data_IF_204277973471
#
_entry.id   IF_204277973471
#
_cell.length_a   1.000
_cell.length_b   1.000
_cell.length_c   1.000
_cell.angle_alpha   90.00
_cell.angle_beta   90.00
_cell.angle_gamma   90.00
#
_symmetry.space_group_name_H-M   'P 1'
#
loop_
_entity.id
_entity.type
_entity.pdbx_description
1 polymer ?
#
# COMPACT_ATOMS: atom_id res chain seq x y z
N UNK A 1 2.39 15.84 -8.15
CA UNK A 1 1.46 15.38 -7.00
C UNK A 1 0.50 15.75 -7.18
N UNK A 2 -0.81 15.65 -7.35
CA UNK A 2 -1.68 16.03 -6.47
C UNK A 2 -2.27 15.14 -5.50
N UNK A 3 -2.61 15.62 -4.13
CA UNK A 3 -3.26 14.56 -3.34
C UNK A 3 -4.87 15.16 -3.00
N UNK A 4 -5.88 14.38 -3.17
CA UNK A 4 -6.97 14.57 -2.71
C UNK A 4 -7.28 14.23 -1.73
N UNK A 5 -7.80 15.24 -0.70
CA UNK A 5 -8.39 14.53 0.29
C UNK A 5 -9.78 14.14 0.35
N UNK A 6 -10.15 12.90 0.79
CA UNK A 6 -11.62 12.73 0.87
C UNK A 6 -12.13 12.99 2.52
N UNK A 7 -13.12 13.55 2.55
CA UNK A 7 -13.28 13.65 3.90
C UNK A 7 -14.04 12.14 4.53
N UNK A 8 -13.89 12.03 5.96
CA UNK A 8 -13.71 10.35 6.56
C UNK A 8 -15.34 9.68 6.85
N UNK A 9 -16.08 10.44 6.26
CA UNK A 9 -17.87 9.99 6.21
C UNK A 9 -18.13 9.02 5.30
N UNK A 10 -17.48 8.22 5.14
CA UNK A 10 -17.90 6.64 4.16
C UNK A 10 -17.14 5.85 4.01
N UNK A 11 -17.61 4.40 3.93
CA UNK A 11 -17.36 3.21 4.05
C UNK A 11 -17.35 2.70 2.15
N UNK A 12 -17.21 3.92 1.65
CA UNK A 12 -17.38 3.84 0.10
C UNK A 12 -15.93 4.29 -0.38
N UNK A 13 -15.10 4.45 0.36
CA UNK A 13 -13.71 4.74 -0.34
C UNK A 13 -13.35 2.75 -0.96
N UNK A 14 -13.98 1.88 -0.78
CA UNK A 14 -13.35 0.91 -1.35
C UNK A 14 -14.11 0.56 -2.50
N UNK A 15 -15.35 1.32 -3.21
CA UNK A 15 -15.86 1.67 -4.47
C UNK A 15 -15.29 2.71 -4.95
N UNK A 16 -15.34 3.87 -4.29
CA UNK A 16 -14.47 4.91 -5.01
C UNK A 16 -12.96 4.37 -5.82
N UNK A 17 -12.44 3.72 -5.32
CA UNK A 17 -10.68 3.59 -5.53
C UNK A 17 -11.04 2.79 -7.12
N UNK A 18 -11.19 2.28 -7.08
CA UNK A 18 -11.86 0.66 -8.49
C UNK A 18 -12.55 1.13 -9.36
N UNK A 19 -13.61 2.80 -9.01
CA UNK A 19 -14.37 3.12 -10.02
C UNK A 19 -13.27 4.13 -10.69
N UNK A 20 -11.73 4.96 -9.98
CA UNK A 20 -10.97 6.06 -10.81
C UNK A 20 -9.79 4.78 -11.37
N UNK A 21 -9.62 3.80 -10.96
CA UNK A 21 -8.87 2.83 -11.30
C UNK A 21 -9.35 2.45 -13.10
N UNK A 22 -10.55 2.40 -12.97
CA UNK A 22 -11.58 1.79 -14.44
C UNK A 22 -11.72 2.83 -14.95
N UNK A 23 -11.72 3.82 -14.98
CA UNK A 23 -12.06 5.05 -15.42
C UNK A 23 -10.66 5.43 -15.98
N UNK A 24 -9.11 5.74 -15.44
CA UNK A 24 -8.28 6.32 -15.67
C UNK A 24 -7.95 4.74 -16.89
N UNK A 25 -8.18 4.02 -16.60
CA UNK A 25 -8.22 2.97 -18.05
C UNK A 25 -8.82 2.47 -18.96
N UNK A 26 -10.39 2.84 -18.55
CA UNK A 26 -10.92 3.68 -20.08
C UNK A 26 -10.63 4.85 -20.45
N UNK A 27 -10.31 5.66 -20.25
CA UNK A 27 -9.47 7.02 -20.96
C UNK A 27 -8.20 6.47 -21.43
N UNK A 28 -7.82 5.49 -21.64
CA UNK A 28 -6.44 5.12 -22.04
C UNK A 28 -5.30 5.69 -20.96
N UNK A 29 -5.28 6.02 -20.27
CA UNK A 29 -4.38 6.73 -18.78
C UNK A 29 -3.57 5.95 -18.02
N UNK A 30 -3.85 4.78 -18.42
CA UNK A 30 -3.23 3.45 -17.45
C UNK A 30 -1.51 3.66 -17.81
N UNK A 31 -1.11 4.21 -18.65
CA UNK A 31 0.68 4.29 -19.14
C UNK A 31 1.04 5.42 -18.96
N UNK A 32 -0.14 6.56 -18.42
CA UNK A 32 0.37 7.35 -17.96
C UNK A 32 0.40 7.89 -16.44
N UNK A 33 -0.79 8.04 -15.78
CA UNK A 33 -1.10 7.87 -14.50
C UNK A 33 -1.32 6.81 -13.59
N UNK A 34 -0.69 6.64 -12.34
CA UNK A 34 -1.27 5.45 -11.34
C UNK A 34 -1.32 6.09 -10.12
N UNK A 35 -2.52 5.66 -9.74
CA UNK A 35 -3.31 5.80 -8.80
C UNK A 35 -3.02 4.88 -7.29
N UNK A 36 -2.96 6.16 -6.30
CA UNK A 36 -2.26 5.29 -4.86
C UNK A 36 -3.51 5.69 -3.82
N UNK A 37 -3.91 4.37 -3.49
CA UNK A 37 -4.70 4.77 -2.46
C UNK A 37 -4.30 4.56 -0.72
N UNK A 38 -4.45 5.69 -0.43
CA UNK A 38 -4.78 5.35 1.36
C UNK A 38 -5.58 5.34 2.26
N UNK A 39 -5.90 4.12 2.82
CA UNK A 39 -7.11 4.37 3.75
C UNK A 39 -6.87 3.75 5.38
N UNK A 40 -7.70 4.19 6.19
CA UNK A 40 -7.19 3.91 7.85
C UNK A 40 -7.84 2.60 7.59
N UNK A 41 -8.09 1.72 7.15
CA UNK A 41 -8.65 0.11 6.94
C UNK A 41 -7.90 -0.16 5.80
N UNK A 42 -7.08 0.20 4.97
CA UNK A 42 -6.81 -0.41 3.71
C UNK A 42 -5.56 -1.88 4.03
N UNK A 43 -6.43 -3.13 2.75
CA UNK A 43 -6.31 -4.48 3.28
C UNK A 43 -5.80 -4.61 1.84
N UNK A 44 -4.32 -5.19 1.64
CA UNK A 44 -4.04 -5.68 0.20
C UNK A 44 -4.86 -6.36 -0.42
N UNK A 45 -5.32 -6.26 -1.60
CA UNK A 45 -6.33 -7.33 -2.60
C UNK A 45 -5.84 -8.62 -2.83
N UNK A 46 -6.20 -9.32 -3.05
CA UNK A 46 -5.80 -10.98 -3.56
C UNK A 46 -5.20 -10.87 -4.65
N UNK A 47 -4.25 -11.88 -4.62
CA UNK A 47 -3.23 -11.96 -6.32
C UNK A 47 -3.98 -11.78 -7.40
N UNK A 48 -5.05 -12.11 -7.53
CA UNK A 48 -5.63 -11.52 -8.82
C UNK A 48 -6.09 -10.61 -9.62
N UNK A 49 -6.23 -9.68 -8.55
CA UNK A 49 -6.71 -8.07 -8.30
C UNK A 49 -5.61 -8.00 -8.82
N UNK A 50 -4.54 -7.79 -8.01
CA UNK A 50 -3.30 -7.30 -7.96
C UNK A 50 -2.70 -7.85 -9.72
N UNK A 51 -2.77 -8.67 -9.91
CA UNK A 51 -2.46 -8.93 -11.76
C UNK A 51 -2.63 -8.34 -12.13
N UNK A 52 -4.62 -7.92 -12.06
CA UNK A 52 -5.04 -7.08 -13.55
C UNK A 52 -5.07 -5.38 -13.52
N UNK A 53 -3.85 -4.84 -12.20
CA UNK A 53 -3.86 -3.46 -11.64
C UNK A 53 -2.06 -3.41 -11.85
N UNK A 54 -1.79 -2.50 -12.47
CA UNK A 54 -0.11 -2.47 -12.30
C UNK A 54 0.58 -2.04 -11.74
N UNK A 55 -0.23 -0.38 -11.07
CA UNK A 55 0.10 0.35 -9.91
C UNK A 55 -0.91 0.85 -8.94
N UNK A 56 -0.76 1.35 -7.54
CA UNK A 56 -1.59 1.73 -6.89
C UNK A 56 -1.47 1.28 -5.99
N UNK A 57 -1.67 -0.19 -5.58
CA UNK A 57 -1.78 -1.31 -4.78
C UNK A 57 -0.44 -1.58 -3.96
N UNK A 58 -0.72 -2.23 -2.92
CA UNK A 58 0.45 -2.95 -2.17
C UNK A 58 1.08 -4.03 -2.90
N UNK A 59 2.03 -4.89 -2.28
CA UNK A 59 2.53 -5.86 -3.23
C UNK A 59 2.01 -7.22 -1.99
N UNK A 60 1.72 -8.19 -2.72
CA UNK A 60 1.42 -9.23 -2.40
C UNK A 60 2.19 -9.89 -1.32
N UNK A 61 1.78 -10.68 -0.27
CA UNK A 61 2.48 -11.38 1.20
C UNK A 61 3.44 -12.05 0.53
N UNK A 62 3.05 -13.04 -0.24
CA UNK A 62 4.72 -13.96 -1.50
C UNK A 62 5.58 -13.47 -2.32
N UNK A 63 5.20 -11.73 -2.09
CA UNK A 63 6.52 -11.22 -2.86
C UNK A 63 7.10 -10.28 -2.05
N UNK A 64 6.24 -9.50 -0.66
CA UNK A 64 6.98 -9.28 0.23
C UNK A 64 7.92 -10.27 1.23
N UNK A 65 7.47 -11.72 1.24
CA UNK A 65 7.82 -12.77 1.82
C UNK A 65 9.19 -12.85 1.28
N UNK A 66 8.96 -13.14 -0.26
CA UNK A 66 10.70 -13.39 -1.00
C UNK A 66 11.68 -12.26 -0.60
N UNK A 67 11.21 -10.84 -0.84
CA UNK A 67 12.14 -9.99 -0.41
C UNK A 67 12.71 -9.58 1.30
N UNK A 68 11.89 -10.10 2.18
CA UNK A 68 12.23 -10.51 3.38
C UNK A 68 13.63 -11.71 3.49
N UNK A 69 12.86 -12.87 2.80
CA UNK A 69 13.72 -14.04 2.92
C UNK A 69 15.31 -13.81 2.02
N UNK A 70 15.49 -12.50 1.32
CA UNK A 70 16.63 -12.07 0.89
C UNK A 70 17.47 -11.01 1.81
N UNK A 71 16.89 -10.30 2.90
CA UNK A 71 17.01 -9.78 3.69
C UNK A 71 18.50 -10.13 4.76
N UNK A 72 19.57 -9.55 4.84
CA UNK A 72 20.17 -9.63 5.96
C UNK A 72 20.66 -9.35 7.02
N UNK A 73 20.15 -10.13 7.90
CA UNK A 73 20.03 -11.87 8.06
C UNK A 73 18.30 -11.93 7.73
N UNK A 74 18.17 -13.18 7.32
CA UNK A 74 16.26 -13.50 6.65
C UNK A 74 15.78 -12.53 7.89
N UNK A 75 14.47 -12.34 7.65
CA UNK A 75 13.52 -11.57 8.29
C UNK A 75 11.97 -12.50 8.34
N UNK A 76 12.14 -13.16 7.48
CA UNK A 76 10.85 -13.91 7.02
C UNK A 76 10.69 -14.92 8.08
N UNK A 77 11.15 -15.55 8.70
CA UNK A 77 11.28 -17.14 9.19
C UNK A 77 10.29 -16.94 10.45
N UNK A 78 10.19 -16.16 11.11
CA UNK A 78 9.84 -15.52 11.97
C UNK A 78 8.04 -15.16 11.70
N UNK A 79 7.74 -15.01 10.59
CA UNK A 79 6.81 -13.79 10.35
C UNK A 79 5.49 -14.94 10.24
N UNK A 80 4.08 -15.41 10.35
CA UNK A 80 3.36 -16.03 9.87
C UNK A 80 2.41 -14.68 8.16
N UNK A 81 1.96 -15.27 7.71
CA UNK A 81 1.20 -14.58 6.36
C UNK A 81 0.27 -13.58 6.87
N UNK A 82 -0.51 -13.69 7.68
CA UNK A 82 -1.55 -12.74 8.29
C UNK A 82 -0.69 -11.64 9.00
N UNK A 83 0.22 -11.53 9.25
CA UNK A 83 0.74 -10.93 10.32
C UNK A 83 1.66 -9.58 9.18
N UNK A 84 2.50 -11.01 8.61
CA UNK A 84 2.70 -10.29 7.21
C UNK A 84 2.12 -9.38 6.35
N UNK A 85 1.02 -10.07 5.80
CA UNK A 85 -0.08 -8.97 5.20
C UNK A 85 -0.67 -7.80 5.14
N UNK A 86 -0.83 -7.95 6.83
CA UNK A 86 -1.07 -6.64 7.87
C UNK A 86 0.45 -6.00 7.23
N UNK A 87 0.98 -6.08 8.44
CA UNK A 87 2.40 -5.22 7.79
C UNK A 87 2.51 -4.71 6.57
N UNK A 88 2.34 -5.11 5.38
CA UNK A 88 1.91 -4.94 3.94
C UNK A 88 0.83 -4.14 3.76
N UNK A 89 -0.06 -4.28 4.16
CA UNK A 89 -0.77 -3.21 4.09
C UNK A 89 -1.24 -2.43 4.67
N UNK A 90 -0.44 -2.14 6.54
CA UNK A 90 -0.31 -0.89 7.21
C UNK A 90 0.69 0.10 6.08
N UNK A 91 1.41 -0.04 5.81
CA UNK A 91 2.06 1.13 4.85
C UNK A 91 0.88 1.84 3.84
N UNK A 92 -0.07 1.70 3.78
CA UNK A 92 -1.02 1.91 3.12
C UNK A 92 -2.03 2.50 3.58
N UNK A 93 -1.67 2.57 4.75
CA UNK A 93 -2.59 3.13 5.93
C UNK A 93 -2.61 4.38 6.43
N UNK A 94 -3.65 5.39 6.80
CA UNK A 94 -3.40 6.74 6.71
C UNK A 94 -4.54 7.56 7.55
N UNK A 95 -4.34 7.99 8.43
CA UNK A 95 -5.39 8.99 9.45
C UNK A 95 -6.57 9.03 8.85
N UNK A 96 -6.55 9.22 7.69
CA UNK A 96 -7.64 9.90 6.09
C UNK A 96 -7.52 9.24 5.25
N UNK A 97 -8.71 9.03 3.98
CA UNK A 97 -8.87 8.70 3.29
C UNK A 97 -8.21 9.54 2.33
N UNK A 98 -6.90 9.18 1.20
CA UNK A 98 -6.18 10.07 0.74
C UNK A 98 -5.83 9.18 -0.82
N UNK A 99 -6.03 9.92 -2.15
CA UNK A 99 -5.79 9.23 -2.93
C UNK A 99 -4.70 10.18 -3.77
N UNK A 100 -3.82 9.60 -4.09
CA UNK A 100 -2.64 10.29 -4.77
C UNK A 100 -2.47 9.96 -6.34
N UNK A 101 -2.33 11.45 -7.24
CA UNK A 101 -2.37 10.60 -8.57
C UNK A 101 -0.97 10.94 -9.03
N UNK A 102 0.16 9.80 -9.58
CA UNK A 102 1.35 10.17 -9.90
C UNK A 102 1.42 10.12 -11.85
N UNK A 103 2.71 10.39 -11.66
CA UNK A 103 3.16 9.76 -13.34
C UNK A 103 3.45 8.37 -13.23
N UNK A 104 3.09 7.15 -14.28
CA UNK A 104 3.23 6.17 -14.29
C UNK A 104 5.19 5.84 -14.50
N UNK A 105 5.52 6.73 -15.35
CA UNK A 105 7.04 6.86 -15.35
C UNK A 105 7.25 6.77 -14.38
N UNK A 106 7.31 7.81 -13.42
CA UNK A 106 7.91 7.79 -12.12
C UNK A 106 7.99 6.54 -11.01
N UNK A 107 7.05 5.81 -11.19
CA UNK A 107 6.39 4.56 -10.83
C UNK A 107 7.24 3.93 -11.06
N UNK A 108 7.37 2.94 -12.95
CA UNK A 108 8.27 2.34 -12.85
C UNK A 108 9.82 2.45 -12.86
N UNK A 109 9.83 3.98 -12.86
CA UNK A 109 11.29 4.15 -12.74
C UNK A 109 12.19 3.22 -11.48
N UNK A 110 10.63 4.13 -10.22
CA UNK A 110 11.12 3.15 -8.74
C UNK A 110 11.17 1.68 -8.67
N UNK A 111 10.23 1.14 -9.26
CA UNK A 111 10.52 -0.35 -9.50
C UNK A 111 11.21 -0.60 -10.30
N UNK A 112 12.07 -0.34 -11.38
CA UNK A 112 13.01 -1.04 -12.14
C UNK A 112 14.47 -0.64 -11.69
N UNK A 113 14.36 0.38 -10.79
CA UNK A 113 15.77 0.93 -10.21
C UNK A 113 16.20 -0.35 -8.82
N UNK A 114 15.22 -0.77 -8.24
CA UNK A 114 15.26 -1.73 -7.09
C UNK A 114 15.41 -0.61 -6.36
N UNK A 115 14.50 0.40 -5.39
CA UNK A 115 14.69 0.95 -4.95
C UNK A 115 13.16 0.69 -4.28
N UNK A 116 12.62 0.37 -4.79
CA UNK A 116 10.85 -0.75 -4.40
C UNK A 116 10.87 -1.56 -3.42
N UNK A 117 11.96 -2.31 -3.65
CA UNK A 117 12.20 -3.65 -3.19
C UNK A 117 12.68 -3.21 -1.82
N UNK A 118 14.16 -2.51 -1.73
CA UNK A 118 14.84 -2.29 -0.68
C UNK A 118 13.78 -0.96 0.48
N UNK A 119 13.04 -0.74 0.13
CA UNK A 119 11.75 0.53 0.64
C UNK A 119 10.84 -0.17 1.74
N UNK A 120 10.07 -1.49 0.61
CA UNK A 120 9.12 -1.90 1.02
C UNK A 120 9.73 -3.10 2.20
N UNK A 121 10.91 -3.63 2.22
CA UNK A 121 11.53 -4.57 2.73
C UNK A 121 11.70 -4.10 4.24
N UNK A 122 12.55 -2.31 4.01
CA UNK A 122 13.03 -1.89 5.33
C UNK A 122 11.26 -1.40 5.98
N UNK A 123 10.44 -1.14 5.23
CA UNK A 123 9.36 -0.26 6.06
C UNK A 123 8.51 -1.46 6.66
N UNK A 124 8.17 -2.58 6.06
CA UNK A 124 7.63 -3.85 6.39
C UNK A 124 8.64 -4.02 7.62
N UNK A 125 9.87 -4.43 7.74
CA UNK A 125 10.56 -4.97 8.67
C UNK A 125 10.25 -3.66 10.06
N UNK A 126 10.14 -2.50 9.87
CA UNK A 126 10.10 -1.83 11.07
C UNK A 126 8.56 -1.78 11.48
N UNK A 127 7.37 -1.93 10.75
CA UNK A 127 6.33 -2.64 11.00
C UNK A 127 6.05 -3.38 11.95
N UNK A 128 6.88 -4.72 11.61
CA UNK A 128 6.82 -5.80 12.79
C UNK A 128 7.17 -5.60 13.78
N UNK A 129 8.65 -4.80 13.81
CA UNK A 129 9.57 -4.26 15.10
C UNK A 129 8.68 -3.75 16.23
N UNK A 130 7.40 -2.57 15.38
CA UNK A 130 6.95 -1.81 16.31
C UNK A 130 6.06 -2.13 16.59
N UNK A 131 5.42 -3.45 15.90
CA UNK A 131 4.53 -4.70 16.71
C UNK A 131 2.79 -3.60 16.40
N UNK A 132 1.93 -4.89 15.65
CA UNK A 132 0.47 -4.28 15.49
C UNK A 132 0.05 -3.70 16.91
N UNK A 133 0.14 -3.93 17.78
CA UNK A 133 -0.64 -3.53 19.28
C UNK A 133 -0.62 -1.98 19.09
N UNK A 134 0.73 -1.47 19.09
CA UNK A 134 1.04 -0.14 19.08
C UNK A 134 0.74 1.11 18.09
N UNK A 135 1.31 0.14 16.65
CA UNK A 135 0.76 0.99 15.89
C UNK A 135 -0.70 1.06 15.26
N UNK A 136 -1.68 0.65 15.97
CA UNK A 136 -3.04 0.45 15.91
C UNK A 136 -3.75 1.67 17.18
N UNK A 137 -3.09 1.47 18.36
CA UNK A 137 -3.15 2.61 18.91
C UNK A 137 -2.52 3.88 18.91
N UNK A 138 -1.55 4.08 18.35
CA UNK A 138 -1.16 5.21 17.43
C UNK A 138 -1.82 5.94 16.27
N UNK A 139 -2.13 4.83 15.43
CA UNK A 139 -3.26 5.63 14.52
C UNK A 139 -4.82 5.80 14.85
N UNK A 140 -5.20 5.28 16.17
CA UNK A 140 -6.66 5.69 16.61
C UNK A 140 -6.30 6.75 16.76
N UNK A 141 -5.38 7.23 18.22
CA UNK A 141 -5.34 8.20 19.06
C UNK A 141 -4.97 9.95 17.57
N UNK A 142 -4.19 9.30 16.40
CA UNK A 142 -4.06 10.07 15.48
C UNK A 142 -5.28 10.42 14.75
N UNK A 143 -6.59 9.66 14.84
CA UNK A 143 -7.87 9.39 14.36
C UNK A 143 -8.60 10.74 15.24
N UNK A 144 -8.43 10.51 16.33
CA UNK A 144 -9.49 11.51 17.41
C UNK A 144 -8.77 12.46 17.61
N UNK A 145 -7.83 13.16 17.57
CA UNK A 145 -7.01 13.97 17.57
C UNK A 145 -7.40 15.48 16.64
N UNK A 146 -8.00 15.33 15.71
CA UNK A 146 -8.57 15.79 14.42
C UNK A 146 -10.01 16.16 14.48
#
# INVERSE_FOLDING_TARGET
CISLHISPVSPRCELVFPLLESSVLSAGLGRTLGIVCFHPEYSTPDAAYLARHRFGHMHSTDRLRRWLDQADPPLSARTDDGLLHWAGSYQRRSPHAMINVLWAEQLEVAETKRKSRTLYSRNVAKVLQEGLVELERQSAAERAAR
#
